data_IF_461328240050
#
_entry.id   IF_461328240050
#
_cell.length_a   1.000
_cell.length_b   1.000
_cell.length_c   1.000
_cell.angle_alpha   90.00
_cell.angle_beta   90.00
_cell.angle_gamma   90.00
#
_symmetry.space_group_name_H-M   'P 1'
#
loop_
_entity.id
_entity.type
_entity.pdbx_description
1 polymer ?
#
# COMPACT_ATOMS: atom_id res chain seq x y z
N UNK A 1 32.22 13.57 -61.88
CA UNK A 1 32.90 11.73 -62.01
C UNK A 1 32.92 11.79 -60.41
N UNK A 2 32.73 10.92 -59.76
CA UNK A 2 32.68 10.32 -58.62
C UNK A 2 33.61 10.51 -57.02
N UNK A 3 32.76 10.87 -56.22
CA UNK A 3 33.10 10.46 -55.07
C UNK A 3 32.31 10.17 -53.81
N UNK A 4 31.57 9.41 -53.55
CA UNK A 4 30.74 8.52 -52.67
C UNK A 4 31.57 8.71 -51.08
N UNK A 5 31.03 9.29 -50.44
CA UNK A 5 31.38 9.29 -49.32
C UNK A 5 30.24 8.53 -47.81
N UNK A 6 30.24 7.55 -47.50
CA UNK A 6 29.09 6.56 -46.78
C UNK A 6 29.32 7.11 -45.33
N UNK A 7 27.95 7.66 -45.10
CA UNK A 7 27.51 7.90 -43.55
C UNK A 7 26.51 6.73 -43.85
N UNK A 8 26.90 5.93 -42.69
CA UNK A 8 26.03 4.89 -41.93
C UNK A 8 26.27 5.66 -40.14
N UNK A 9 24.78 6.04 -40.01
CA UNK A 9 24.99 6.24 -38.44
C UNK A 9 23.73 5.95 -37.98
N UNK A 10 22.96 5.08 -37.67
CA UNK A 10 22.17 4.78 -36.65
C UNK A 10 20.58 4.71 -37.18
N UNK A 11 19.31 4.50 -37.13
CA UNK A 11 18.32 4.51 -36.36
C UNK A 11 18.16 4.63 -35.47
N UNK A 12 16.67 5.83 -34.84
CA UNK A 12 16.89 6.09 -33.22
C UNK A 12 16.69 4.92 -32.43
N UNK A 13 17.42 4.56 -31.75
CA UNK A 13 16.79 3.16 -30.94
C UNK A 13 15.67 3.53 -30.01
N UNK A 14 14.32 3.02 -30.23
CA UNK A 14 12.97 2.84 -29.36
C UNK A 14 13.96 2.66 -27.88
N UNK A 15 13.65 3.90 -27.45
CA UNK A 15 13.85 3.65 -25.31
C UNK A 15 12.42 3.80 -25.69
N UNK A 16 12.11 2.09 -24.99
CA UNK A 16 11.11 1.89 -24.00
C UNK A 16 11.41 2.43 -22.78
N UNK A 17 10.35 3.89 -22.61
CA UNK A 17 10.49 4.37 -21.63
C UNK A 17 9.84 3.49 -20.61
N UNK A 18 10.60 2.94 -19.70
CA UNK A 18 9.90 1.74 -18.79
C UNK A 18 9.32 2.71 -17.44
N UNK A 19 7.94 2.07 -17.37
CA UNK A 19 7.07 2.92 -16.40
C UNK A 19 7.87 3.24 -14.86
N UNK A 20 8.27 4.34 -14.57
CA UNK A 20 9.05 4.91 -12.98
C UNK A 20 7.43 4.23 -12.40
N UNK A 21 7.47 3.30 -11.46
CA UNK A 21 6.99 3.51 -10.34
C UNK A 21 6.87 4.63 -9.84
N UNK A 22 5.68 4.99 -9.09
CA UNK A 22 5.16 6.44 -8.53
C UNK A 22 6.31 6.49 -7.29
N UNK A 23 6.83 7.70 -7.16
CA UNK A 23 7.55 7.68 -5.64
C UNK A 23 6.69 7.65 -4.44
N UNK A 24 7.65 7.47 -3.38
CA UNK A 24 6.20 6.50 -2.23
C UNK A 24 5.47 8.33 -1.53
N UNK A 25 4.59 8.64 -1.43
CA UNK A 25 3.59 9.46 -1.47
C UNK A 25 4.37 9.62 0.52
N UNK A 26 5.14 10.70 0.96
CA UNK A 26 5.42 10.47 2.48
C UNK A 26 4.26 10.77 3.05
N UNK A 27 2.82 11.57 2.51
CA UNK A 27 1.58 11.47 3.05
C UNK A 27 0.59 10.34 3.25
N UNK A 28 1.56 9.47 2.46
CA UNK A 28 0.52 7.93 2.59
C UNK A 28 0.02 7.15 3.98
N UNK A 29 -1.16 6.96 4.06
CA UNK A 29 -1.41 6.40 5.41
C UNK A 29 -0.72 5.05 5.40
N UNK A 30 0.02 4.53 6.50
CA UNK A 30 0.71 3.59 6.80
C UNK A 30 -0.31 2.61 7.13
N UNK A 31 -0.19 1.27 7.45
CA UNK A 31 -0.84 0.56 8.35
C UNK A 31 -0.47 0.40 9.98
N UNK A 32 0.93 1.38 10.13
CA UNK A 32 1.20 1.72 11.29
C UNK A 32 0.52 3.04 12.00
N UNK A 33 0.13 3.97 11.41
CA UNK A 33 -0.76 5.17 11.44
C UNK A 33 -2.19 4.51 11.55
N UNK A 34 -2.53 3.82 11.06
CA UNK A 34 -3.64 3.47 11.45
C UNK A 34 -4.27 2.37 12.41
N UNK A 35 -3.31 1.93 12.99
CA UNK A 35 -3.25 1.21 14.43
C UNK A 35 -3.05 2.33 15.34
N UNK A 36 -1.88 3.07 15.26
CA UNK A 36 -1.85 4.22 16.23
C UNK A 36 -3.06 5.56 16.28
N UNK A 37 -3.97 5.12 15.61
CA UNK A 37 -5.16 6.12 15.32
C UNK A 37 -6.19 5.47 15.80
N UNK A 38 -6.76 4.07 15.86
CA UNK A 38 -6.82 3.26 16.69
C UNK A 38 -6.77 3.59 18.34
N UNK A 39 -5.51 3.54 18.40
CA UNK A 39 -5.02 3.59 19.93
C UNK A 39 -5.15 5.01 20.34
N UNK A 40 -5.13 5.75 19.52
CA UNK A 40 -5.56 7.19 20.21
C UNK A 40 -7.38 7.42 20.07
N UNK A 41 -7.86 7.05 19.39
CA UNK A 41 -9.57 6.71 19.50
C UNK A 41 -9.85 6.39 20.50
N UNK A 42 -9.62 5.40 21.22
CA UNK A 42 -9.63 4.59 22.75
C UNK A 42 -8.87 5.73 23.77
N UNK A 43 -7.93 5.98 23.87
CA UNK A 43 -7.71 7.04 24.67
C UNK A 43 -8.09 8.23 25.03
N UNK A 44 -9.07 8.79 23.80
CA UNK A 44 -9.66 9.75 23.69
C UNK A 44 -10.85 9.60 24.07
N UNK A 45 -11.39 8.48 24.03
CA UNK A 45 -12.54 8.17 24.39
C UNK A 45 -12.72 7.45 26.35
N UNK A 46 -11.76 7.06 26.88
CA UNK A 46 -11.75 6.85 27.71
C UNK A 46 -11.27 7.86 28.93
N UNK A 47 -11.07 9.14 28.40
CA UNK A 47 -10.48 10.65 28.76
C UNK A 47 -12.09 11.43 28.69
N UNK A 48 -12.94 11.02 27.78
CA UNK A 48 -14.28 11.83 27.50
C UNK A 48 -13.36 12.94 26.90
N UNK A 49 -12.89 12.78 26.16
CA UNK A 49 -12.50 13.98 24.93
C UNK A 49 -13.84 14.17 23.80
N UNK A 50 -14.60 13.29 24.34
CA UNK A 50 -16.24 13.17 23.01
C UNK A 50 -17.18 13.20 23.99
N UNK A 51 -18.12 13.65 23.40
CA UNK A 51 -19.68 14.19 24.15
C UNK A 51 -20.50 12.80 23.99
N UNK A 52 -21.60 12.54 24.64
CA UNK A 52 -22.56 11.18 24.53
C UNK A 52 -23.03 11.53 23.16
N UNK A 53 -23.19 12.32 22.18
CA UNK A 53 -24.03 12.44 20.86
C UNK A 53 -23.23 11.93 20.00
N UNK A 54 -21.64 12.44 20.20
CA UNK A 54 -20.55 11.71 19.44
C UNK A 54 -19.93 10.39 19.23
N UNK A 55 -20.12 9.60 20.56
CA UNK A 55 -19.78 8.19 21.22
C UNK A 55 -20.15 7.57 20.09
N UNK A 56 -21.25 7.48 19.82
CA UNK A 56 -21.69 6.50 18.80
C UNK A 56 -21.16 5.93 17.59
N UNK A 57 -20.70 7.11 16.85
CA UNK A 57 -20.36 7.31 15.76
C UNK A 57 -18.69 7.21 16.05
N UNK A 58 -17.91 7.88 17.00
CA UNK A 58 -16.62 7.48 17.01
C UNK A 58 -16.49 6.03 17.18
N UNK A 59 -17.47 4.98 17.91
CA UNK A 59 -17.62 3.68 18.37
C UNK A 59 -17.93 2.99 16.96
N UNK A 60 -18.61 3.16 15.98
CA UNK A 60 -18.55 2.98 15.09
C UNK A 60 -17.15 3.03 14.27
N UNK A 61 -17.02 4.24 14.01
CA UNK A 61 -15.43 4.58 13.06
C UNK A 61 -14.41 3.53 13.69
N UNK A 62 -14.26 3.56 14.79
CA UNK A 62 -13.25 2.28 15.83
C UNK A 62 -13.32 1.00 15.37
N UNK A 63 -15.05 0.55 15.82
CA UNK A 63 -15.16 -0.80 14.80
C UNK A 63 -14.56 -1.11 14.02
N UNK A 64 -15.02 -0.36 12.76
CA UNK A 64 -14.47 -0.39 10.91
C UNK A 64 -13.34 -0.49 10.91
N UNK A 65 -12.44 0.78 12.00
CA UNK A 65 -10.83 0.52 11.81
C UNK A 65 -10.27 -0.67 12.02
N UNK A 66 -11.07 -1.26 13.20
CA UNK A 66 -10.09 -2.70 13.71
C UNK A 66 -10.88 -3.91 12.92
N UNK A 67 -12.04 -3.81 11.94
CA UNK A 67 -12.57 -4.62 11.55
C UNK A 67 -11.19 -4.64 9.66
N UNK A 68 -10.80 -3.44 9.58
CA UNK A 68 -10.64 -3.12 8.38
C UNK A 68 -8.62 -4.00 8.47
N UNK A 69 -8.18 -3.28 9.88
CA UNK A 69 -6.76 -3.78 9.90
C UNK A 69 -6.71 -5.72 10.18
N UNK A 70 -7.51 -5.91 10.86
CA UNK A 70 -7.82 -7.49 10.59
C UNK A 70 -7.57 -8.14 9.26
N UNK A 71 -8.70 -7.80 8.37
CA UNK A 71 -8.54 -8.26 7.31
C UNK A 71 -7.52 -8.11 6.36
N UNK A 72 -6.85 -6.75 6.91
CA UNK A 72 -5.44 -6.55 6.32
C UNK A 72 -4.11 -7.41 6.72
N UNK A 73 -4.20 -7.89 8.35
CA UNK A 73 -3.23 -8.93 8.55
C UNK A 73 -3.95 -10.08 8.03
N UNK A 74 -5.25 -10.63 7.59
CA UNK A 74 -5.31 -11.87 7.51
C UNK A 74 -4.50 -11.82 6.30
N UNK A 75 -4.47 -11.13 5.11
CA UNK A 75 -4.37 -11.11 4.04
C UNK A 75 -2.55 -10.89 3.74
N UNK A 76 -1.62 -10.46 4.79
CA UNK A 76 -0.85 -10.47 4.95
C UNK A 76 0.07 -11.35 5.27
N UNK A 77 -0.47 -12.71 5.50
CA UNK A 77 -0.32 -14.42 5.65
C UNK A 77 0.21 -14.61 4.27
N UNK A 78 0.89 -15.27 3.71
CA UNK A 78 1.11 -16.23 2.69
C UNK A 78 0.74 -17.15 3.11
N UNK A 79 -0.47 -17.43 2.23
CA UNK A 79 -1.11 -18.96 1.79
C UNK A 79 0.02 -19.74 1.96
N UNK A 80 0.53 -20.46 2.66
CA UNK A 80 1.31 -22.13 2.21
C UNK A 80 1.11 -22.71 1.31
N UNK A 81 1.50 -22.38 0.26
CA UNK A 81 1.20 -23.26 -0.91
C UNK A 81 1.34 -25.06 -0.48
N UNK A 82 0.30 -26.01 -0.93
CA UNK A 82 0.58 -27.32 0.25
C UNK A 82 2.28 -27.80 -0.81
N UNK A 83 3.06 -28.00 0.21
CA UNK A 83 3.98 -28.74 -1.11
C UNK A 83 3.62 -29.70 -1.64
N UNK A 84 3.76 -29.59 -2.74
CA UNK A 84 3.80 -31.63 -3.32
C UNK A 84 4.94 -32.47 -2.92
N UNK A 85 4.77 -33.43 -1.72
CA UNK A 85 5.53 -34.74 -1.56
C UNK A 85 4.79 -35.60 -1.94
N UNK A 86 5.58 -35.31 -3.47
CA UNK A 86 5.75 -36.43 -4.51
C UNK A 86 6.90 -37.51 -3.85
N UNK A 87 6.99 -38.53 -2.54
CA UNK A 87 7.43 -39.66 -1.72
C UNK A 87 7.48 -40.75 -2.64
N UNK A 88 8.69 -40.95 -3.51
CA UNK A 88 9.15 -41.91 -3.71
C UNK A 88 8.96 -43.23 -3.25
#
# INVERSE_FOLDING_TARGET
>A
MAKEDTKKTEAPETATAQPTAPAPDPMALSIGDLKNLSTVLDVASTRGAFRAGEMANVGFLYNKLQTFLAKLDAQAKPVEAPTAEAKK
#
